data_IF_849503431629
#
_entry.id   IF_849503431629
#
_cell.length_a   1.000
_cell.length_b   1.000
_cell.length_c   1.000
_cell.angle_alpha   90.00
_cell.angle_beta   90.00
_cell.angle_gamma   90.00
#
_symmetry.space_group_name_H-M   'P 1'
#
loop_
_entity.id
_entity.type
_entity.pdbx_description
1 polymer ?
#
# COMPACT_ATOMS: atom_id res chain seq x y z
N UNK A 1 -16.79 -29.55 -1.77
CA UNK A 1 -16.03 -28.61 -0.38
C UNK A 1 -15.75 -27.42 -0.69
N UNK A 2 -14.53 -27.28 -1.66
CA UNK A 2 -13.76 -25.74 -2.23
C UNK A 2 -14.49 -24.94 -3.12
N UNK A 3 -15.14 -25.76 -4.05
CA UNK A 3 -16.09 -24.79 -4.75
C UNK A 3 -17.30 -23.90 -3.81
N UNK A 4 -17.81 -24.31 -2.93
CA UNK A 4 -18.32 -24.08 -2.21
C UNK A 4 -18.02 -23.09 -1.21
N UNK A 5 -16.80 -23.43 -0.75
CA UNK A 5 -16.26 -22.08 -0.16
C UNK A 5 -15.50 -20.86 -1.07
N UNK A 6 -15.02 -21.22 -1.91
CA UNK A 6 -14.79 -19.90 -2.75
C UNK A 6 -15.78 -18.71 -2.95
N UNK A 7 -16.97 -19.81 -3.21
CA UNK A 7 -18.43 -19.04 -3.73
C UNK A 7 -18.76 -18.34 -2.81
N UNK A 8 -18.58 -18.72 -1.04
CA UNK A 8 -19.15 -17.57 -0.49
C UNK A 8 -18.27 -16.44 0.15
N UNK A 9 -17.02 -16.14 -0.81
CA UNK A 9 -16.41 -15.89 -0.58
C UNK A 9 -16.08 -14.35 -1.80
N UNK A 10 -16.84 -15.27 -2.56
CA UNK A 10 -16.20 -14.66 -3.57
C UNK A 10 -17.34 -13.38 -4.31
N UNK A 11 -18.46 -13.90 -2.87
CA UNK A 11 -19.97 -12.59 -3.13
C UNK A 11 -19.21 -11.72 -1.83
N UNK A 12 -19.96 -10.12 -2.46
CA UNK A 12 -19.73 -9.24 -2.22
C UNK A 12 -20.07 -9.22 -0.54
N UNK A 13 -21.33 -9.66 -0.78
CA UNK A 13 -22.74 -9.49 0.32
C UNK A 13 -21.64 -10.58 1.45
N UNK A 14 -21.56 -11.42 1.53
CA UNK A 14 -21.16 -12.82 2.27
C UNK A 14 -19.62 -11.99 2.97
N UNK A 15 -19.01 -11.60 2.11
CA UNK A 15 -17.55 -10.98 2.33
C UNK A 15 -17.88 -10.10 3.65
N UNK A 16 -18.19 -8.87 3.18
CA UNK A 16 -19.05 -7.42 3.93
C UNK A 16 -19.15 -7.84 5.04
N UNK A 17 -20.34 -8.70 5.36
CA UNK A 17 -20.61 -9.58 6.45
C UNK A 17 -20.16 -10.29 7.68
N UNK A 18 -18.93 -10.73 6.84
CA UNK A 18 -18.03 -11.92 7.76
C UNK A 18 -16.73 -10.53 8.13
N UNK A 19 -16.40 -9.95 7.26
CA UNK A 19 -15.35 -8.76 7.74
C UNK A 19 -15.67 -7.34 8.62
N UNK A 20 -17.05 -7.47 8.47
CA UNK A 20 -17.87 -6.41 8.84
C UNK A 20 -17.51 -6.56 10.92
N UNK A 21 -17.25 -7.40 11.46
CA UNK A 21 -17.29 -8.24 13.02
C UNK A 21 -15.74 -7.50 13.67
N UNK A 22 -15.00 -8.01 12.06
CA UNK A 22 -13.39 -7.73 12.57
C UNK A 22 -12.33 -6.74 12.38
N UNK A 23 -12.92 -6.14 10.75
CA UNK A 23 -12.52 -5.47 10.86
C UNK A 23 -11.94 -4.07 11.57
N UNK A 24 -12.51 -4.04 12.35
CA UNK A 24 -12.45 -2.76 13.57
C UNK A 24 -11.20 -3.20 14.56
N UNK A 25 -11.54 -4.58 15.13
CA UNK A 25 -10.67 -4.98 16.09
C UNK A 25 -9.02 -4.92 15.27
N UNK A 26 -8.96 -5.61 13.84
CA UNK A 26 -7.66 -5.37 12.93
C UNK A 26 -7.04 -4.02 12.86
N UNK A 27 -8.05 -3.37 12.52
CA UNK A 27 -7.44 -1.76 12.08
C UNK A 27 -7.00 -0.98 13.17
N UNK A 28 -7.62 -1.09 14.21
CA UNK A 28 -7.23 -0.10 15.57
C UNK A 28 -5.85 -1.49 16.28
N UNK A 29 -6.02 -2.65 16.25
CA UNK A 29 -4.77 -3.13 16.42
C UNK A 29 -3.55 -3.11 15.76
N UNK A 30 -3.84 -2.67 14.50
CA UNK A 30 -2.72 -2.53 13.72
C UNK A 30 -2.40 -1.08 13.43
N UNK A 31 -3.23 -0.13 13.49
CA UNK A 31 -2.79 1.23 14.00
C UNK A 31 -1.98 1.46 15.66
N UNK A 32 -2.78 0.77 16.62
CA UNK A 32 -1.55 0.79 17.69
C UNK A 32 0.02 0.22 17.66
N UNK A 33 -0.25 -0.16 16.95
CA UNK A 33 1.60 -1.55 16.62
C UNK A 33 1.94 -0.28 15.60
N UNK A 34 1.33 -0.03 14.59
CA UNK A 34 2.25 1.08 13.76
C UNK A 34 2.77 2.44 14.45
N UNK A 35 1.88 2.48 15.14
CA UNK A 35 2.07 3.89 15.94
C UNK A 35 2.91 3.70 17.07
N UNK A 36 2.67 2.71 18.15
CA UNK A 36 4.12 2.41 19.23
C UNK A 36 5.03 1.77 17.70
N UNK A 37 5.20 1.52 17.25
CA UNK A 37 6.50 1.05 16.19
C UNK A 37 7.11 2.33 15.64
N UNK A 38 6.59 3.45 15.32
CA UNK A 38 6.97 4.80 14.93
C UNK A 38 7.49 5.42 15.86
N UNK A 39 7.21 5.58 16.95
CA UNK A 39 6.99 6.29 18.33
C UNK A 39 8.73 5.02 19.17
N UNK A 40 8.30 4.34 19.45
CA UNK A 40 9.66 3.72 19.50
C UNK A 40 11.18 3.59 18.25
N UNK A 41 10.60 3.73 17.19
CA UNK A 41 11.76 3.71 15.76
C UNK A 41 12.55 5.19 16.03
N UNK A 42 11.76 6.30 15.94
CA UNK A 42 12.17 7.37 16.18
C UNK A 42 12.83 8.11 17.68
N UNK A 43 12.37 7.75 18.49
CA UNK A 43 12.88 8.56 19.28
C UNK A 43 13.82 7.33 20.47
N UNK A 44 13.43 5.91 20.36
CA UNK A 44 14.58 5.08 20.92
C UNK A 44 15.17 3.95 20.59
N UNK A 45 15.36 3.93 19.07
CA UNK A 45 16.24 3.25 18.40
C UNK A 45 17.81 4.12 18.49
N UNK A 46 18.83 3.25 18.58
CA UNK A 46 20.19 4.25 18.81
C UNK A 46 20.56 4.51 17.30
N UNK A 47 21.34 5.57 17.08
CA UNK A 47 21.89 6.09 15.99
C UNK A 47 22.51 5.00 15.45
N UNK A 48 22.56 4.97 13.58
CA UNK A 48 23.41 4.24 13.14
C UNK A 48 24.58 4.62 12.98
N UNK A 49 25.67 3.92 13.04
CA UNK A 49 27.12 4.37 12.99
C UNK A 49 27.76 5.27 11.19
N UNK A 50 26.94 4.66 10.57
CA UNK A 50 27.18 5.31 9.24
C UNK A 50 25.96 6.71 8.91
N UNK A 51 25.00 6.54 9.03
CA UNK A 51 23.53 7.37 8.70
C UNK A 51 23.60 8.39 9.67
N UNK A 52 23.75 8.22 11.08
CA UNK A 52 23.26 8.71 12.32
C UNK A 52 22.00 8.68 12.73
N UNK A 53 20.97 9.75 12.80
CA UNK A 53 19.81 9.88 12.67
C UNK A 53 19.07 9.85 11.89
N UNK A 54 19.43 10.04 10.77
CA UNK A 54 18.51 9.80 9.48
C UNK A 54 18.26 8.48 9.18
N UNK A 55 19.10 7.48 9.57
CA UNK A 55 18.61 5.90 9.67
C UNK A 55 16.93 5.98 10.09
N UNK A 56 16.86 6.13 10.30
CA UNK A 56 15.54 6.41 11.57
C UNK A 56 14.20 6.27 10.66
N UNK A 57 14.62 7.08 9.42
CA UNK A 57 13.36 6.95 8.31
C UNK A 57 13.07 6.00 8.09
N UNK A 58 13.70 4.93 8.20
CA UNK A 58 13.45 3.56 7.56
C UNK A 58 12.58 2.96 8.58
N UNK A 59 11.58 3.23 9.68
CA UNK A 59 10.68 2.79 9.96
C UNK A 59 9.57 3.07 9.51
N UNK A 60 9.47 4.53 8.95
CA UNK A 60 8.45 4.82 7.65
C UNK A 60 8.56 4.29 6.28
N UNK A 61 9.93 4.82 6.02
CA UNK A 61 9.98 4.42 4.47
C UNK A 61 9.64 3.08 3.97
N UNK A 62 10.38 2.05 4.18
CA UNK A 62 10.59 0.77 4.57
C UNK A 62 8.89 0.26 4.14
N UNK A 63 8.14 0.29 5.27
CA UNK A 63 6.76 -0.51 5.58
C UNK A 63 6.29 0.16 4.36
N UNK A 64 6.21 1.46 4.18
CA UNK A 64 5.35 2.21 2.93
C UNK A 64 5.42 1.51 1.49
N UNK A 65 6.86 2.04 1.48
CA UNK A 65 7.37 0.84 -0.25
C UNK A 65 7.23 -0.08 -0.07
N UNK A 66 7.11 -1.47 0.83
CA UNK A 66 6.67 -2.59 1.12
C UNK A 66 5.25 -2.92 0.54
N UNK A 67 4.38 -1.62 1.47
CA UNK A 67 3.05 -2.24 0.86
C UNK A 67 2.71 -1.40 -0.36
N UNK A 68 3.25 -0.86 -0.46
CA UNK A 68 2.70 0.03 -2.10
C UNK A 68 2.98 -1.11 -3.33
N UNK A 69 4.09 -1.51 -3.10
CA UNK A 69 4.11 -3.01 -4.03
C UNK A 69 3.54 -4.15 -3.70
N UNK A 70 3.06 -4.38 -2.26
CA UNK A 70 2.38 -5.56 -1.88
C UNK A 70 0.73 -5.37 -2.70
N UNK A 71 0.34 -4.19 -2.68
CA UNK A 71 -0.73 -3.52 -3.20
C UNK A 71 -1.30 -3.47 -4.58
N UNK A 72 0.21 -3.07 -5.25
CA UNK A 72 -0.02 -3.25 -6.49
C UNK A 72 -0.43 -4.58 -7.35
N UNK A 73 1.14 -5.80 -6.61
CA UNK A 73 0.99 -6.94 -6.83
C UNK A 73 -0.85 -8.08 -6.61
N UNK A 74 -1.48 -7.27 -5.24
CA UNK A 74 -2.58 -7.68 -5.17
C UNK A 74 -3.89 -7.57 -5.91
N UNK A 75 -3.49 -5.71 -6.42
CA UNK A 75 -4.33 -5.60 -7.90
C UNK A 75 -4.27 -6.55 -9.10
N UNK A 76 -3.14 -6.80 -9.09
CA UNK A 76 -3.16 -7.73 -10.48
C UNK A 76 -3.39 -9.04 -10.27
N UNK A 77 -3.26 -9.46 -9.16
CA UNK A 77 -4.03 -10.80 -9.10
C UNK A 77 -5.78 -10.72 -9.04
N UNK A 78 -6.47 -9.58 -8.31
CA UNK A 78 -7.81 -9.29 -8.15
C UNK A 78 -8.01 -9.39 -10.30
N UNK A 79 -7.39 -8.34 -10.82
CA UNK A 79 -7.82 -7.83 -12.42
C UNK A 79 -7.34 -9.52 -12.74
N UNK A 80 -6.34 -10.19 -12.73
CA UNK A 80 -6.54 -11.81 -13.41
C UNK A 80 -7.30 -12.72 -12.95
N UNK A 81 -8.23 -12.72 -11.64
CA UNK A 81 -8.96 -13.43 -11.12
C UNK A 81 -10.41 -12.67 -11.75
N UNK A 82 -10.46 -11.64 -12.18
CA UNK A 82 -11.70 -10.67 -12.55
C UNK A 82 -11.96 -11.04 -13.90
N UNK A 83 -10.85 -11.09 -14.79
CA UNK A 83 -10.63 -11.33 -16.11
C UNK A 83 -11.29 -12.60 -16.34
N UNK A 84 -10.52 -14.22 -15.67
CA UNK A 84 -11.30 -14.93 -16.01
C UNK A 84 -12.37 -15.39 -15.48
N UNK A 85 -12.59 -15.38 -14.47
CA UNK A 85 -13.78 -15.98 -13.23
C UNK A 85 -14.89 -14.97 -13.08
N UNK A 86 -14.55 -13.99 -13.63
CA UNK A 86 -15.77 -12.61 -13.31
C UNK A 86 -16.34 -12.44 -11.76
N UNK A 87 -15.34 -12.57 -10.87
CA UNK A 87 -15.43 -12.62 -9.90
C UNK A 87 -15.58 -11.41 -9.31
N UNK A 88 -17.12 -10.62 -8.71
CA UNK A 88 -17.50 -9.07 -8.78
C UNK A 88 -16.49 -8.64 -7.45
N UNK A 89 -16.41 -9.77 -5.99
CA UNK A 89 -15.25 -8.80 -5.24
C UNK A 89 -14.15 -8.36 -5.76
N UNK A 90 -12.93 -9.44 -7.00
CA UNK A 90 -12.15 -9.07 -7.04
C UNK A 90 -11.91 -7.19 -7.67
N UNK A 91 -13.08 -7.05 -8.74
CA UNK A 91 -13.48 -5.88 -9.58
C UNK A 91 -13.11 -4.55 -7.96
N UNK A 92 -14.42 -5.12 -6.73
CA UNK A 92 -14.61 -4.15 -6.16
C UNK A 92 -12.96 -3.73 -5.28
N UNK A 93 -12.36 -4.81 -4.95
CA UNK A 93 -10.82 -5.10 -3.97
C UNK A 93 -10.01 -3.64 -4.92
N UNK A 94 -9.54 -3.85 -6.44
CA UNK A 94 -9.24 -3.05 -7.26
C UNK A 94 -9.47 -1.58 -6.56
N UNK A 95 -10.89 -1.36 -7.01
CA UNK A 95 -11.13 0.03 -6.71
C UNK A 95 -10.78 0.64 -5.26
N UNK A 96 -10.81 -0.66 -4.11
CA UNK A 96 -10.72 0.23 -2.98
C UNK A 96 -9.12 0.25 -2.43
N UNK A 97 -8.46 -0.96 -3.26
CA UNK A 97 -6.70 -0.50 -3.04
C UNK A 97 -6.60 0.27 -3.68
N UNK A 98 -6.55 0.77 -4.44
CA UNK A 98 -5.74 1.65 -5.39
C UNK A 98 -5.50 3.07 -4.52
N UNK A 99 -6.45 3.63 -3.86
CA UNK A 99 -6.15 5.12 -2.93
C UNK A 99 -5.07 4.35 -2.09
N UNK A 100 -5.71 3.99 -1.22
CA UNK A 100 -4.57 3.56 -0.61
C UNK A 100 -3.03 2.83 -1.04
N UNK A 101 -3.10 2.12 -2.21
CA UNK A 101 -2.00 2.03 -2.88
C UNK A 101 -1.33 3.49 -3.61
N UNK A 102 -1.89 4.56 -4.06
CA UNK A 102 -1.49 5.96 -4.62
C UNK A 102 -0.84 6.62 -3.25
N UNK A 103 -1.59 6.60 -1.80
CA UNK A 103 -0.98 7.17 -0.64
C UNK A 103 -0.04 6.47 -0.39
N UNK A 104 0.23 5.14 -0.04
CA UNK A 104 1.59 4.72 0.43
C UNK A 104 2.65 4.43 -0.50
N UNK A 105 2.40 4.63 -1.86
CA UNK A 105 3.66 5.36 -2.81
C UNK A 105 4.27 6.57 -2.20
N UNK A 106 3.25 7.44 -2.58
CA UNK A 106 3.51 9.03 -1.97
C UNK A 106 3.91 9.26 -1.22
N UNK A 107 3.71 8.36 0.46
CA UNK A 107 4.64 8.56 1.45
C UNK A 107 6.12 7.94 0.78
N UNK A 108 6.31 7.00 0.62
CA UNK A 108 7.17 6.33 -0.33
C UNK A 108 8.18 7.26 -0.21
N UNK A 109 7.53 8.22 -1.87
CA UNK A 109 8.72 8.83 -2.47
C UNK A 109 8.97 9.95 -2.04
N UNK A 110 8.11 10.52 -0.78
CA UNK A 110 8.92 11.12 0.05
C UNK A 110 9.70 11.56 1.09
N UNK A 111 9.21 9.82 1.71
CA UNK A 111 10.35 9.51 3.14
C UNK A 111 11.59 9.15 2.55
N UNK A 112 11.59 8.71 1.14
CA UNK A 112 12.23 8.46 0.41
C UNK A 112 13.76 9.45 0.27
N UNK A 113 12.94 10.50 -0.35
CA UNK A 113 13.62 11.84 -0.71
C UNK A 113 14.32 12.21 0.12
N UNK A 114 13.92 12.52 1.80
CA UNK A 114 14.11 13.23 2.46
C UNK A 114 15.26 12.52 3.00
N UNK A 115 15.27 11.17 3.11
CA UNK A 115 16.53 10.18 3.22
C UNK A 115 17.64 10.23 2.44
N UNK A 116 16.97 10.82 1.24
CA UNK A 116 18.06 10.86 0.18
C UNK A 116 18.67 11.81 0.10
N UNK A 117 18.73 13.01 0.80
CA UNK A 117 19.73 13.88 0.89
C UNK A 117 20.79 14.16 1.66
N UNK A 118 20.96 13.22 2.92
CA UNK A 118 21.98 13.00 3.92
C UNK A 118 22.45 11.94 3.01
N UNK A 119 22.17 10.78 2.65
CA UNK A 119 22.84 9.63 1.88
C UNK A 119 23.55 9.68 1.15
N UNK A 120 22.62 10.65 -0.25
CA UNK A 120 23.09 11.01 -1.62
C UNK A 120 23.48 12.37 -1.45
N UNK A 121 23.11 13.42 -1.04
CA UNK A 121 23.57 14.91 -1.43
C UNK A 121 22.49 15.42 -1.77
N UNK A 122 21.58 15.19 -2.56
CA UNK A 122 19.70 15.15 -3.53
C UNK A 122 19.00 14.44 -2.89
N UNK A 123 18.05 15.33 -3.46
CA UNK A 123 16.61 15.07 -2.99
C UNK A 123 15.96 14.24 -3.71
N UNK A 124 16.51 13.99 -5.13
CA UNK A 124 15.98 13.39 -6.59
C UNK A 124 16.87 13.03 -6.66
N UNK A 125 17.39 11.16 -7.64
CA UNK A 125 17.94 10.65 -8.03
C UNK A 125 17.24 10.28 -9.14
N UNK A 126 17.21 9.96 -10.57
CA UNK A 126 16.89 9.65 -11.85
C UNK A 126 17.55 8.25 -11.77
N UNK A 127 17.54 7.07 -10.73
CA UNK A 127 17.67 6.22 -10.50
C UNK A 127 16.20 4.86 -10.87
N UNK A 128 16.96 3.74 -11.08
CA UNK A 128 15.43 2.68 -11.03
C UNK A 128 14.72 2.57 -10.12
N UNK A 129 15.20 3.04 -9.07
CA UNK A 129 13.64 2.89 -7.85
C UNK A 129 13.33 3.90 -7.64
N UNK A 130 14.20 5.09 -7.51
CA UNK A 130 12.91 6.04 -7.65
C UNK A 130 12.16 6.33 -8.95
N UNK A 131 12.62 6.01 -10.35
CA UNK A 131 12.02 6.53 -11.13
C UNK A 131 10.90 5.35 -11.19
N UNK A 132 10.92 3.76 -10.77
CA UNK A 132 10.24 2.85 -11.07
C UNK A 132 8.80 3.28 -9.95
N UNK A 133 8.90 3.66 -8.79
CA UNK A 133 8.39 4.00 -7.96
C UNK A 133 7.33 5.38 -8.19
N UNK A 134 7.86 6.23 -9.00
CA UNK A 134 7.15 7.20 -9.40
C UNK A 134 6.37 7.01 -10.20
N UNK A 135 6.79 6.31 -11.34
CA UNK A 135 5.56 5.33 -12.15
C UNK A 135 4.61 4.84 -11.88
N UNK A 136 5.07 3.77 -10.67
CA UNK A 136 3.85 2.79 -9.89
C UNK A 136 2.90 4.07 -9.35
N UNK A 137 3.35 5.21 -9.16
CA UNK A 137 2.52 6.88 -8.31
C UNK A 137 1.41 6.65 -9.41
N UNK A 138 2.05 6.95 -10.86
CA UNK A 138 1.48 7.66 -11.80
C UNK A 138 -0.20 6.49 -12.31
N UNK A 139 0.65 5.52 -12.29
CA UNK A 139 -0.53 4.23 -12.35
C UNK A 139 -1.47 4.27 -11.67
N UNK A 140 -0.82 4.25 -10.35
CA UNK A 140 -2.39 4.33 -9.09
C UNK A 140 -2.93 5.66 -9.52
N UNK A 141 -2.54 6.63 -9.68
CA UNK A 141 -3.36 7.71 -9.79
C UNK A 141 -4.09 7.76 -11.43
N UNK A 142 -3.79 7.03 -12.29
CA UNK A 142 -4.31 6.97 -13.29
C UNK A 142 -5.38 5.61 -13.10
N UNK A 143 -5.44 5.00 -12.45
CA UNK A 143 -6.42 4.23 -12.26
C UNK A 143 -7.38 4.93 -11.57
N UNK A 144 -7.21 5.64 -10.19
CA UNK A 144 -8.39 6.22 -9.71
C UNK A 144 -8.76 7.37 -10.91
N UNK A 145 -8.12 7.72 -11.63
CA UNK A 145 -8.66 8.99 -12.85
C UNK A 145 -9.90 8.04 -13.73
N UNK A 146 -9.60 7.03 -14.20
CA UNK A 146 -10.31 5.98 -14.72
C UNK A 146 -11.65 5.69 -14.16
N UNK A 147 -11.24 4.90 -13.65
CA UNK A 147 -12.51 4.89 -12.76
C UNK A 147 -13.24 6.13 -12.33
N UNK A 148 -13.19 6.67 -11.84
CA UNK A 148 -13.44 8.33 -11.73
C UNK A 148 -14.87 8.25 -12.86
N UNK A 149 -14.29 8.63 -13.69
CA UNK A 149 -14.45 9.29 -15.31
C UNK A 149 -15.76 8.05 -15.75
N UNK A 150 -15.53 6.58 -15.36
CA UNK A 150 -16.84 5.62 -15.76
C UNK A 150 -17.64 5.90 -14.36
N UNK A 151 -17.57 6.03 -13.74
CA UNK A 151 -18.76 5.95 -12.51
C UNK A 151 -19.62 7.27 -12.63
N UNK A 152 -19.38 7.99 -13.38
CA UNK A 152 -20.32 9.14 -13.67
C UNK A 152 -21.24 8.95 -14.61
N UNK A 153 -21.57 7.64 -15.31
CA UNK A 153 -22.31 7.19 -15.78
C UNK A 153 -23.08 6.12 -15.44
#
# INVERSE_FOLDING_TARGET
MIKKFIHQFASPKTYLYKVDSYYKFIFYSALLIYTLSIIWGFLFTPEDFVQGNSFRIIYLHVPASFLSQSLYLAMGICSITYLIWRVKLAAYLIVAIAPIGAMTTFIALISGSIWGVPTWGTWWQWDARITSTLILFIMYLGLISLHSSFSNY
#
